data_IF_410328916103
#
_entry.id   IF_410328916103
#
_cell.length_a   1.000
_cell.length_b   1.000
_cell.length_c   1.000
_cell.angle_alpha   90.00
_cell.angle_beta   90.00
_cell.angle_gamma   90.00
#
_symmetry.space_group_name_H-M   'P 1'
#
loop_
_entity.id
_entity.type
_entity.pdbx_description
1 polymer ?
#
# COMPACT_ATOMS: atom_id res chain seq x y z
N UNK A 1 4.08 -8.95 25.15
CA UNK A 1 4.72 -8.19 24.17
C UNK A 1 3.96 -8.33 22.83
N UNK A 2 3.16 -7.49 22.72
CA UNK A 2 2.63 -7.46 21.37
C UNK A 2 3.71 -6.69 20.81
N UNK A 3 3.67 -7.69 19.40
CA UNK A 3 4.53 -6.63 18.51
C UNK A 3 3.23 -5.88 16.91
N UNK A 4 4.01 -5.16 16.89
CA UNK A 4 3.32 -4.49 15.71
C UNK A 4 4.06 -4.39 14.76
N UNK A 5 3.65 -4.68 13.76
CA UNK A 5 4.15 -5.06 12.15
C UNK A 5 5.41 -3.95 12.06
N UNK A 6 6.12 -3.90 11.66
CA UNK A 6 7.03 -2.99 11.27
C UNK A 6 7.51 -2.91 9.50
N UNK A 7 6.68 -1.65 9.73
CA UNK A 7 6.27 -1.26 7.92
C UNK A 7 7.83 -0.74 7.35
N UNK A 8 8.86 -0.58 8.09
CA UNK A 8 10.11 -0.60 7.81
C UNK A 8 10.95 -1.40 7.36
N UNK A 9 10.86 -2.92 8.10
CA UNK A 9 12.29 -3.83 7.69
C UNK A 9 11.28 -5.16 7.96
N UNK A 10 9.55 -5.34 8.25
CA UNK A 10 9.19 -6.70 7.85
C UNK A 10 8.88 -7.02 6.48
N UNK A 11 8.97 -7.75 5.99
CA UNK A 11 8.39 -8.29 4.75
C UNK A 11 6.73 -7.86 4.35
N UNK A 12 6.38 -7.22 3.40
CA UNK A 12 4.76 -6.68 2.93
C UNK A 12 4.90 -7.78 1.76
N UNK A 13 3.65 -8.19 2.16
CA UNK A 13 3.10 -9.09 1.08
C UNK A 13 1.58 -8.75 0.84
N UNK A 14 0.83 -9.56 -0.27
CA UNK A 14 -0.54 -9.09 -0.54
C UNK A 14 -1.38 -9.42 0.24
N UNK A 15 -0.87 -10.43 1.48
CA UNK A 15 -1.60 -10.53 2.61
C UNK A 15 -1.75 -9.98 4.06
N UNK A 16 -0.28 -8.66 3.76
CA UNK A 16 -0.57 -7.92 5.17
C UNK A 16 -1.60 -6.94 5.26
N UNK A 17 -2.12 -7.02 6.33
CA UNK A 17 -3.34 -6.04 6.60
C UNK A 17 -2.57 -4.99 6.69
N UNK A 18 -3.77 -3.70 6.56
CA UNK A 18 -3.11 -1.94 6.83
C UNK A 18 -3.86 -1.97 8.05
N UNK A 19 -2.89 -1.75 8.73
CA UNK A 19 -2.89 -1.55 10.48
C UNK A 19 -3.07 0.24 10.78
N UNK A 20 -3.44 0.57 12.02
CA UNK A 20 -2.83 2.13 12.32
C UNK A 20 -1.87 2.90 12.38
N UNK A 21 -0.98 1.74 12.44
CA UNK A 21 0.48 1.66 12.75
C UNK A 21 1.20 1.93 10.96
N UNK A 22 0.07 2.01 9.99
CA UNK A 22 0.57 1.81 8.63
C UNK A 22 1.53 3.55 8.32
N UNK A 23 2.83 2.95 7.86
CA UNK A 23 3.85 4.06 7.43
C UNK A 23 3.71 4.01 5.53
N UNK A 24 4.12 5.02 5.12
CA UNK A 24 4.52 4.62 3.69
C UNK A 24 6.05 5.06 3.81
N UNK A 25 6.85 3.66 4.11
CA UNK A 25 8.22 3.79 4.14
C UNK A 25 8.74 3.44 2.69
N UNK A 26 9.95 3.38 2.89
CA UNK A 26 10.86 2.59 1.81
C UNK A 26 10.57 1.46 1.30
N UNK A 27 10.51 0.37 2.37
CA UNK A 27 9.70 -0.74 2.10
C UNK A 27 8.34 -1.14 1.50
N UNK A 28 7.42 0.06 1.81
CA UNK A 28 6.01 -0.19 1.28
C UNK A 28 6.45 0.08 -0.12
N UNK A 29 6.80 1.31 -0.54
CA UNK A 29 7.08 1.70 -1.85
C UNK A 29 7.72 0.71 -3.06
N UNK A 30 8.61 0.07 -2.06
CA UNK A 30 9.23 -1.20 -3.03
C UNK A 30 7.87 -2.14 -3.19
N UNK A 31 7.08 -2.51 -1.97
CA UNK A 31 6.30 -3.44 -2.20
C UNK A 31 5.40 -3.16 -3.77
N UNK A 32 4.89 -2.22 -3.28
CA UNK A 32 4.00 -1.02 -4.45
C UNK A 32 4.54 -1.42 -5.69
N UNK A 33 5.84 -0.75 -5.98
CA UNK A 33 6.67 -1.05 -7.32
C UNK A 33 6.40 -2.28 -8.00
N UNK A 34 6.57 -3.38 -6.82
CA UNK A 34 6.71 -4.71 -7.28
C UNK A 34 5.35 -5.13 -8.19
N UNK A 35 4.15 -4.64 -7.31
CA UNK A 35 3.24 -4.84 -7.24
C UNK A 35 2.47 -4.08 -8.65
N UNK A 36 2.94 -3.01 -8.59
CA UNK A 36 2.02 -2.13 -9.65
C UNK A 36 2.60 -1.80 -10.71
N UNK A 37 4.33 -1.73 -10.66
CA UNK A 37 4.73 -1.19 -11.66
C UNK A 37 5.98 0.11 -11.49
N UNK A 38 6.86 0.20 -11.78
CA UNK A 38 8.27 1.24 -11.99
C UNK A 38 7.18 2.42 -11.41
N UNK A 39 5.74 2.74 -12.08
CA UNK A 39 5.14 4.11 -12.16
C UNK A 39 4.46 4.43 -10.57
N UNK A 40 4.86 3.72 -9.89
CA UNK A 40 3.70 3.74 -8.72
C UNK A 40 4.06 5.00 -7.89
N UNK A 41 3.15 5.94 -7.86
CA UNK A 41 3.37 7.06 -6.55
C UNK A 41 2.45 6.83 -5.82
N UNK A 42 2.89 7.88 -4.42
CA UNK A 42 1.82 7.98 -4.13
C UNK A 42 0.86 9.30 -4.10
N UNK A 43 -0.07 9.38 -4.40
CA UNK A 43 -0.50 10.73 -4.90
C UNK A 43 -1.34 10.93 -3.32
N UNK A 44 -2.54 12.27 -3.31
CA UNK A 44 -2.73 12.54 -1.87
C UNK A 44 -4.14 11.76 -1.96
N UNK A 45 -4.96 12.09 -2.89
CA UNK A 45 -6.30 11.07 -2.65
C UNK A 45 -5.93 9.29 -2.69
N UNK A 46 -4.95 8.91 -2.96
CA UNK A 46 -4.41 7.27 -2.73
C UNK A 46 -4.28 7.33 -1.36
N UNK A 47 -2.93 7.87 -0.61
CA UNK A 47 -2.95 8.44 0.61
C UNK A 47 -3.87 8.70 1.29
N UNK A 48 -4.78 9.17 0.98
CA UNK A 48 -5.76 9.30 2.08
C UNK A 48 -7.12 7.78 2.11
N UNK A 49 -7.12 7.65 0.97
CA UNK A 49 -7.36 6.09 0.73
C UNK A 49 -6.92 5.54 1.84
N UNK A 50 -5.13 4.85 1.67
CA UNK A 50 -5.32 4.03 2.00
C UNK A 50 -4.73 4.16 4.05
N UNK A 51 -5.13 5.17 4.14
CA UNK A 51 -5.56 5.31 5.82
C UNK A 51 -6.67 5.81 6.06
N UNK A 52 -7.45 5.14 5.20
CA UNK A 52 -8.87 5.14 5.39
C UNK A 52 -9.32 3.03 5.23
N UNK A 53 -7.98 2.65 4.92
CA UNK A 53 -8.08 1.63 4.51
C UNK A 53 -7.57 0.57 5.42
N UNK A 54 -8.21 0.46 6.94
CA UNK A 54 -7.86 -0.14 7.65
C UNK A 54 -8.21 -1.51 8.05
N UNK A 55 -8.25 -2.64 7.74
CA UNK A 55 -8.72 -3.85 7.21
C UNK A 55 -8.93 -4.24 6.15
N UNK A 56 -7.73 -3.24 5.63
CA UNK A 56 -7.79 -4.20 3.87
C UNK A 56 -6.36 -4.56 4.38
N UNK A 57 -5.47 -5.15 3.10
CA UNK A 57 -4.56 -5.62 2.67
C UNK A 57 -4.20 -4.94 1.99
N UNK A 58 -2.41 -5.35 1.65
CA UNK A 58 -1.88 -4.76 0.81
C UNK A 58 -2.21 -5.03 -0.59
N UNK A 59 -2.37 -6.07 -0.91
CA UNK A 59 -2.78 -6.31 -1.84
C UNK A 59 -3.98 -5.61 -2.34
N UNK A 60 -5.14 -5.83 -1.91
CA UNK A 60 -6.01 -5.17 -1.77
C UNK A 60 -5.60 -3.13 -2.04
N UNK A 61 -5.02 -2.65 -1.71
CA UNK A 61 -4.09 -1.67 -1.82
C UNK A 61 -3.75 -1.30 -3.40
N UNK A 62 -2.56 -2.27 -3.53
CA UNK A 62 -2.35 -2.65 -4.68
C UNK A 62 -3.45 -2.22 -6.20
N UNK A 63 -4.21 -3.32 -5.59
CA UNK A 63 -5.24 -3.81 -7.06
C UNK A 63 -5.89 -2.25 -6.48
N UNK A 64 -6.02 -1.67 -5.83
CA UNK A 64 -7.01 -0.19 -6.24
C UNK A 64 -6.18 1.12 -6.86
N UNK A 65 -4.81 1.23 -6.44
CA UNK A 65 -4.20 1.56 -7.41
C UNK A 65 -3.80 1.67 -8.81
N UNK A 66 -4.42 0.53 -9.42
CA UNK A 66 -4.33 0.10 -10.51
C UNK A 66 -5.22 0.30 -10.93
N UNK A 67 -6.79 0.24 -10.45
CA UNK A 67 -8.02 0.46 -10.63
C UNK A 67 -7.90 1.76 -11.07
N UNK A 68 -7.30 2.51 -10.31
CA UNK A 68 -7.18 3.99 -10.48
C UNK A 68 -6.41 4.49 -11.80
N UNK A 69 -5.52 3.74 -11.88
CA UNK A 69 -4.42 4.07 -13.15
C UNK A 69 -5.31 3.42 -14.43
N UNK A 70 -6.15 2.51 -14.04
CA UNK A 70 -6.57 2.22 -15.57
C UNK A 70 -8.13 3.21 -15.60
N UNK A 71 -8.85 3.53 -15.03
CA UNK A 71 -9.41 4.61 -14.86
C UNK A 71 -9.06 6.13 -15.68
N UNK A 72 -7.70 6.55 -15.29
CA UNK A 72 -7.17 7.85 -15.28
C UNK A 72 -6.80 7.79 -16.72
N UNK A 73 -6.66 6.32 -17.73
CA UNK A 73 -5.56 6.27 -18.93
C UNK A 73 -7.03 7.04 -19.72
N UNK A 74 -6.95 7.57 -19.98
CA UNK A 74 -7.73 8.03 -21.63
C UNK A 74 -7.34 8.28 -22.55
#
# INVERSE_FOLDING_TARGET
MTSSFDWHSNKITRRTPITASYRNTQNVRRFFRAQCGEHFKFDRPYMAWIKAAIGKTMGEAADEWLRRQAGKKR
#
